data_IF_672686114144
#
_entry.id   IF_672686114144
#
_cell.length_a   1.000
_cell.length_b   1.000
_cell.length_c   1.000
_cell.angle_alpha   90.00
_cell.angle_beta   90.00
_cell.angle_gamma   90.00
#
_symmetry.space_group_name_H-M   'P 1'
#
loop_
_entity.id
_entity.type
_entity.pdbx_description
1 polymer ?
#
# COMPACT_ATOMS: atom_id res chain seq x y z
N UNK A 1 -8.23 -18.56 38.00
CA UNK A 1 -8.49 -17.54 37.03
C UNK A 1 -7.56 -17.52 35.73
N UNK A 2 -6.32 -18.07 35.82
CA UNK A 2 -5.34 -17.68 34.90
C UNK A 2 -5.29 -18.58 33.34
N UNK A 3 -6.05 -19.95 33.85
CA UNK A 3 -6.66 -20.73 32.05
C UNK A 3 -7.70 -19.68 31.69
N UNK A 4 -8.73 -19.51 32.37
CA UNK A 4 -9.64 -18.65 31.65
C UNK A 4 -9.48 -17.58 31.28
N UNK A 5 -8.75 -16.77 31.78
CA UNK A 5 -7.87 -15.02 30.78
C UNK A 5 -7.27 -15.97 29.69
N UNK A 6 -6.29 -17.08 29.90
CA UNK A 6 -5.61 -17.28 28.34
C UNK A 6 -6.40 -17.47 27.29
N UNK A 7 -7.37 -18.30 27.65
CA UNK A 7 -8.11 -19.08 26.67
C UNK A 7 -9.20 -17.60 25.88
N UNK A 8 -9.55 -16.78 27.22
CA UNK A 8 -10.60 -15.62 26.45
C UNK A 8 -9.08 -14.58 25.54
N UNK A 9 -8.07 -14.81 25.67
CA UNK A 9 -7.12 -14.10 25.14
C UNK A 9 -6.69 -14.93 23.56
N UNK A 10 -6.62 -16.47 23.44
CA UNK A 10 -6.75 -16.93 22.39
C UNK A 10 -7.98 -16.64 21.38
N UNK A 11 -9.11 -16.23 22.50
CA UNK A 11 -10.32 -16.83 21.36
C UNK A 11 -10.19 -15.16 20.52
N UNK A 12 -9.71 -14.20 21.01
CA UNK A 12 -9.73 -12.74 20.73
C UNK A 12 -9.03 -12.59 19.80
N UNK A 13 -7.44 -13.03 19.92
CA UNK A 13 -6.54 -12.60 18.81
C UNK A 13 -6.49 -13.43 17.36
N UNK A 14 -7.69 -14.64 17.93
CA UNK A 14 -8.60 -15.28 16.28
C UNK A 14 -9.08 -14.61 16.25
N UNK A 15 -10.37 -14.66 16.77
CA UNK A 15 -11.18 -13.51 16.14
C UNK A 15 -10.57 -12.01 15.52
N UNK A 16 -9.01 -11.42 15.58
CA UNK A 16 -8.52 -10.09 15.57
C UNK A 16 -8.27 -10.83 13.78
N UNK A 17 -7.16 -11.74 14.02
CA UNK A 17 -6.67 -12.16 13.05
C UNK A 17 -7.45 -12.61 11.60
N UNK A 18 -9.16 -12.86 12.11
CA UNK A 18 -9.85 -13.18 10.96
C UNK A 18 -10.90 -12.35 9.98
N UNK A 19 -10.78 -11.26 11.61
CA UNK A 19 -11.51 -9.59 11.30
C UNK A 19 -10.55 -9.21 10.16
N UNK A 20 -9.17 -9.26 10.21
CA UNK A 20 -8.12 -8.38 9.06
C UNK A 20 -8.22 -9.03 7.97
N UNK A 21 -8.61 -10.37 8.15
CA UNK A 21 -8.53 -11.65 6.95
C UNK A 21 -9.77 -11.20 6.20
N UNK A 22 -10.90 -10.38 6.62
CA UNK A 22 -12.20 -9.93 5.87
C UNK A 22 -11.89 -9.23 5.23
N UNK A 23 -11.49 -7.80 6.24
CA UNK A 23 -11.68 -6.74 5.82
C UNK A 23 -10.62 -6.56 4.78
N UNK A 24 -9.22 -7.26 4.37
CA UNK A 24 -8.69 -6.97 3.34
C UNK A 24 -9.35 -7.84 2.06
N UNK A 25 -9.92 -9.21 2.37
CA UNK A 25 -10.76 -9.66 0.82
C UNK A 25 -12.26 -8.42 0.46
N UNK A 26 -12.80 -7.57 1.64
CA UNK A 26 -13.93 -6.29 1.05
C UNK A 26 -12.80 -5.48 0.23
N UNK A 27 -11.91 -5.35 1.15
CA UNK A 27 -10.76 -4.32 -0.11
C UNK A 27 -10.60 -4.39 -1.26
N UNK A 28 -9.95 -5.59 -1.00
CA UNK A 28 -9.62 -6.64 -2.79
C UNK A 28 -10.84 -6.11 -3.91
N UNK A 29 -12.21 -6.19 -3.32
CA UNK A 29 -13.30 -6.69 -4.04
C UNK A 29 -13.59 -5.08 -4.39
N UNK A 30 -13.59 -4.56 -3.27
CA UNK A 30 -13.76 -3.19 -3.56
C UNK A 30 -12.73 -2.64 -4.57
N UNK A 31 -11.61 -3.08 -4.47
CA UNK A 31 -10.85 -2.70 -5.62
C UNK A 31 -10.90 -2.99 -6.92
N UNK A 32 -11.45 -4.21 -6.97
CA UNK A 32 -12.19 -5.04 -8.27
C UNK A 32 -12.96 -4.27 -8.97
N UNK A 33 -14.14 -4.09 -8.01
CA UNK A 33 -15.45 -3.60 -8.77
C UNK A 33 -15.19 -2.18 -9.05
N UNK A 34 -14.18 -1.26 -9.18
CA UNK A 34 -14.09 -0.06 -9.69
C UNK A 34 -13.39 1.31 -9.07
N UNK A 35 -12.07 0.23 -7.93
CA UNK A 35 -11.27 1.56 -7.16
C UNK A 35 -9.98 1.74 -7.97
N UNK A 36 -9.64 0.93 -8.78
CA UNK A 36 -8.43 1.16 -9.57
C UNK A 36 -8.71 1.83 -11.04
N UNK A 37 -9.66 2.47 -11.16
CA UNK A 37 -10.04 3.62 -12.06
C UNK A 37 -9.69 4.93 -11.83
N UNK A 38 -8.47 5.21 -12.14
CA UNK A 38 -7.69 6.44 -12.29
C UNK A 38 -8.70 7.78 -12.74
N UNK A 39 -9.02 8.10 -12.10
CA UNK A 39 -10.01 9.32 -13.00
C UNK A 39 -9.03 10.37 -14.05
N UNK A 40 -10.00 10.04 -15.21
CA UNK A 40 -9.46 10.79 -16.86
C UNK A 40 -8.43 12.10 -16.56
N UNK A 41 -9.07 12.75 -15.51
CA UNK A 41 -8.29 14.23 -14.98
C UNK A 41 -7.01 14.27 -14.79
N UNK A 42 -6.85 13.22 -13.44
CA UNK A 42 -5.28 12.79 -13.29
C UNK A 42 -4.56 12.37 -13.94
N UNK A 43 -4.91 11.74 -14.93
CA UNK A 43 -4.23 10.98 -15.73
C UNK A 43 -3.70 12.00 -17.15
N UNK A 44 -4.68 13.10 -17.61
CA UNK A 44 -4.73 14.17 -18.37
C UNK A 44 -3.26 14.58 -17.65
N UNK A 45 -3.04 15.09 -16.47
CA UNK A 45 -2.29 15.88 -15.67
C UNK A 45 -1.20 14.52 -15.23
N UNK A 46 -1.09 13.38 -14.98
CA UNK A 46 -0.05 13.17 -15.20
C UNK A 46 0.85 12.79 -17.01
N UNK A 47 -0.01 12.76 -17.57
CA UNK A 47 0.58 12.54 -18.84
C UNK A 47 0.97 14.12 -19.45
N UNK A 48 0.68 15.26 -19.19
CA UNK A 48 1.22 16.58 -19.77
C UNK A 48 2.53 16.70 -18.58
N UNK A 49 2.87 16.47 -17.24
CA UNK A 49 4.16 16.77 -16.71
C UNK A 49 4.99 15.40 -17.14
N UNK A 50 4.50 14.35 -17.49
CA UNK A 50 5.21 13.22 -17.59
C UNK A 50 5.91 13.65 -19.60
N UNK A 51 5.16 14.17 -20.17
CA UNK A 51 5.40 14.61 -21.64
C UNK A 51 7.01 15.54 -21.67
N UNK A 52 7.43 16.46 -21.26
CA UNK A 52 8.88 17.27 -21.78
C UNK A 52 9.74 15.72 -20.99
N UNK A 53 9.48 15.51 -20.00
CA UNK A 53 10.68 14.12 -19.75
C UNK A 53 10.83 13.25 -20.81
N UNK A 54 9.49 12.88 -21.41
CA UNK A 54 9.78 11.95 -22.71
C UNK A 54 10.69 12.56 -24.05
N UNK A 55 9.81 14.22 -24.18
CA UNK A 55 10.40 14.58 -25.41
C UNK A 55 11.58 15.07 -25.26
N UNK A 56 11.89 15.72 -24.34
CA UNK A 56 13.25 16.48 -24.28
C UNK A 56 14.69 15.44 -24.49
N UNK A 57 14.53 14.25 -23.51
CA UNK A 57 15.96 13.46 -23.42
C UNK A 57 15.90 12.74 -24.95
N UNK A 58 14.24 12.20 -25.94
CA UNK A 58 14.15 11.82 -27.18
C UNK A 58 14.55 12.46 -27.94
N UNK A 59 14.51 13.88 -27.95
CA UNK A 59 14.76 14.14 -28.94
C UNK A 59 15.92 15.44 -28.99
N UNK A 60 16.77 14.81 -27.53
CA UNK A 60 18.27 15.48 -27.60
C UNK A 60 19.52 14.01 -27.79
N UNK A 61 18.57 12.84 -28.16
CA UNK A 61 18.74 11.65 -28.39
C UNK A 61 19.05 11.92 -29.90
N UNK A 62 18.05 12.46 -30.02
CA UNK A 62 18.20 12.57 -31.94
C UNK A 62 19.32 13.78 -32.35
N UNK A 63 18.88 14.66 -31.57
CA UNK A 63 19.95 15.55 -32.16
C UNK A 63 20.95 15.34 -31.47
N UNK A 64 21.57 14.50 -30.68
CA UNK A 64 23.06 13.92 -30.25
C UNK A 64 23.60 13.31 -31.49
N UNK A 65 22.46 12.36 -31.70
CA UNK A 65 23.08 11.60 -33.01
C UNK A 65 22.97 12.93 -34.23
N UNK A 66 22.12 13.59 -34.67
CA UNK A 66 22.88 14.16 -35.92
C UNK A 66 24.09 15.15 -35.66
N UNK A 67 24.10 15.79 -34.60
CA UNK A 67 25.80 16.18 -34.32
C UNK A 67 26.63 15.70 -34.74
N UNK A 68 26.98 14.10 -34.16
CA UNK A 68 27.86 13.27 -33.77
C UNK A 68 28.10 12.82 -35.39
N UNK A 69 27.11 12.56 -35.85
CA UNK A 69 26.70 11.89 -37.64
C UNK A 69 27.60 13.60 -38.54
N UNK A 70 26.99 14.29 -38.11
CA UNK A 70 27.97 15.75 -38.75
C UNK A 70 29.24 15.88 -38.66
N UNK A 71 29.26 15.83 -37.41
CA UNK A 71 31.06 15.95 -36.91
C UNK A 71 32.11 14.96 -37.52
N UNK A 72 31.46 13.58 -37.59
CA UNK A 72 32.11 12.60 -38.43
C UNK A 72 32.21 12.85 -39.79
N UNK A 73 30.98 13.07 -40.91
CA UNK A 73 31.43 13.17 -41.85
C UNK A 73 31.68 13.88 -42.83
N UNK A 74 31.15 15.63 -42.04
CA UNK A 74 31.88 16.44 -42.56
C UNK A 74 33.13 17.16 -42.19
N UNK A 75 33.72 17.22 -41.02
CA UNK A 75 34.62 17.72 -39.90
C UNK A 75 35.56 16.33 -39.91
N UNK A 76 35.35 15.11 -40.65
CA UNK A 76 35.96 14.26 -40.13
C UNK A 76 36.66 14.05 -38.81
N UNK A 77 36.04 14.53 -37.63
CA UNK A 77 36.47 14.25 -36.29
C UNK A 77 36.13 12.85 -36.15
N UNK A 78 37.39 12.11 -35.19
CA UNK A 78 36.61 10.76 -34.69
C UNK A 78 36.83 10.91 -33.05
N UNK A 79 35.29 10.50 -32.73
CA UNK A 79 35.15 10.35 -31.76
C UNK A 79 35.12 9.29 -30.92
N UNK A 80 35.45 9.24 -29.61
CA UNK A 80 35.59 7.70 -29.00
C UNK A 80 34.06 7.27 -28.88
N UNK A 81 33.92 5.51 -29.53
CA UNK A 81 32.33 5.39 -29.42
C UNK A 81 31.57 5.67 -27.61
N UNK A 82 32.35 5.56 -26.56
CA UNK A 82 32.56 5.46 -24.92
C UNK A 82 31.59 7.05 -24.89
N UNK A 83 32.08 7.93 -25.69
CA UNK A 83 31.82 9.43 -25.34
C UNK A 83 30.35 9.66 -26.23
N UNK A 84 29.68 8.86 -26.99
CA UNK A 84 28.88 9.06 -27.91
C UNK A 84 27.75 8.53 -27.09
N UNK A 85 28.22 6.81 -27.08
CA UNK A 85 27.46 5.90 -25.71
C UNK A 85 26.91 7.08 -24.51
N UNK A 86 27.94 7.27 -23.86
CA UNK A 86 27.93 8.10 -22.49
C UNK A 86 26.76 8.97 -22.62
N UNK A 87 26.80 10.32 -23.62
CA UNK A 87 26.04 11.14 -23.92
C UNK A 87 24.14 10.62 -24.10
N UNK A 88 24.28 9.73 -24.80
CA UNK A 88 23.11 8.81 -25.08
C UNK A 88 22.24 8.27 -23.84
N UNK A 89 22.95 7.60 -23.02
CA UNK A 89 22.68 6.92 -22.24
C UNK A 89 22.46 7.92 -20.95
N UNK A 90 23.15 8.90 -20.48
CA UNK A 90 22.97 9.96 -19.93
C UNK A 90 21.50 10.65 -20.36
N UNK A 91 21.45 11.12 -21.64
CA UNK A 91 19.91 11.45 -21.46
C UNK A 91 18.87 10.69 -21.22
N UNK A 92 18.85 9.35 -21.74
CA UNK A 92 18.03 8.40 -21.45
C UNK A 92 17.47 8.30 -19.60
N UNK A 93 18.85 8.04 -18.65
CA UNK A 93 18.80 8.04 -17.74
C UNK A 93 18.21 9.33 -17.01
N UNK A 94 18.29 10.18 -17.93
CA UNK A 94 17.48 11.96 -17.31
C UNK A 94 16.80 11.60 -17.60
N UNK A 95 15.88 11.21 -18.62
CA UNK A 95 14.31 10.95 -18.73
C UNK A 95 13.82 9.88 -17.98
N UNK A 96 14.45 9.00 -18.26
CA UNK A 96 13.66 7.76 -16.78
C UNK A 96 12.94 8.05 -15.47
N UNK A 97 14.33 9.30 -14.92
CA UNK A 97 14.41 9.54 -13.80
C UNK A 97 13.16 10.86 -13.59
N UNK A 98 12.90 11.58 -14.59
CA UNK A 98 12.12 12.51 -14.56
C UNK A 98 11.02 12.40 -15.27
N UNK A 99 10.29 11.03 -15.70
CA UNK A 99 9.39 10.54 -15.84
C UNK A 99 8.72 10.05 -14.31
N UNK A 100 9.85 9.09 -13.82
CA UNK A 100 9.78 8.84 -12.52
C UNK A 100 8.77 9.68 -11.55
N UNK A 101 9.53 10.90 -11.56
CA UNK A 101 9.49 11.77 -10.10
C UNK A 101 8.20 12.89 -10.89
N UNK A 102 8.33 12.88 -12.03
CA UNK A 102 6.55 13.38 -12.86
C UNK A 102 5.24 12.83 -12.24
N UNK A 103 5.64 11.31 -12.41
CA UNK A 103 4.43 10.34 -11.61
C UNK A 103 4.34 10.64 -10.35
N UNK A 104 5.31 10.64 -9.13
CA UNK A 104 5.10 10.67 -7.92
C UNK A 104 4.90 11.64 -7.71
N UNK A 105 5.12 13.10 -8.05
CA UNK A 105 5.14 14.28 -7.86
C UNK A 105 3.54 14.91 -8.10
N UNK A 106 2.88 13.97 -9.15
CA UNK A 106 1.11 14.34 -9.43
C UNK A 106 0.47 14.16 -8.12
N UNK A 107 -0.40 15.10 -7.80
CA UNK A 107 -1.65 15.02 -6.70
C UNK A 107 -2.68 14.05 -7.67
N UNK A 108 -2.80 13.07 -6.81
CA UNK A 108 -4.36 12.07 -6.80
C UNK A 108 -5.25 12.63 -6.25
N UNK A 109 -5.56 13.89 -6.03
CA UNK A 109 -6.78 14.24 -4.91
C UNK A 109 -7.56 15.18 -6.12
N UNK A 110 -8.48 15.50 -6.37
CA UNK A 110 -9.31 16.30 -7.15
C UNK A 110 -9.72 17.75 -6.87
N UNK A 111 -9.88 17.93 -5.48
CA UNK A 111 -10.35 18.69 -4.88
C UNK A 111 -8.98 19.90 -4.31
N UNK A 112 -7.74 19.40 -4.16
CA UNK A 112 -6.94 20.25 -3.71
C UNK A 112 -5.73 20.45 -5.19
N UNK A 113 -6.31 21.83 -5.32
CA UNK A 113 -5.75 22.47 -6.54
C UNK A 113 -4.21 22.74 -5.78
N UNK A 114 -3.20 22.02 -4.48
CA UNK A 114 -2.04 22.23 -4.47
C UNK A 114 -1.22 22.11 -5.74
N UNK A 115 -0.82 23.82 -6.13
CA UNK A 115 -0.11 24.31 -6.81
C UNK A 115 0.98 23.71 -7.01
N UNK A 116 1.78 22.82 -6.72
CA UNK A 116 3.02 22.84 -6.55
C UNK A 116 3.06 22.26 -7.78
N UNK A 117 4.00 22.83 -8.32
CA UNK A 117 4.69 23.15 -9.74
C UNK A 117 5.14 21.93 -10.15
N UNK A 118 6.28 22.29 -11.05
CA UNK A 118 7.21 20.79 -11.43
C UNK A 118 8.19 20.21 -10.47
N UNK A 119 7.71 21.37 -9.11
CA UNK A 119 8.89 20.82 -7.91
C UNK A 119 8.55 20.10 -6.83
N UNK A 120 7.06 19.85 -7.00
CA UNK A 120 6.53 19.03 -5.71
C UNK A 120 6.81 18.31 -4.97
N UNK A 121 8.16 18.09 -4.79
CA UNK A 121 8.88 17.38 -3.57
C UNK A 121 8.38 16.76 -2.17
N UNK A 122 7.46 17.56 -1.42
CA UNK A 122 6.74 17.51 -0.47
C UNK A 122 5.73 16.11 -1.06
N UNK A 123 5.01 16.57 -2.12
CA UNK A 123 3.57 15.20 -2.78
C UNK A 123 5.08 14.11 -2.76
N UNK A 124 5.84 14.09 -3.30
CA UNK A 124 6.70 13.09 -3.90
C UNK A 124 7.21 12.19 -2.68
N UNK A 125 7.84 13.12 -1.71
CA UNK A 125 7.66 12.24 -0.49
C UNK A 125 6.91 11.96 0.35
N UNK A 126 5.35 12.42 0.39
CA UNK A 126 4.24 11.66 1.00
C UNK A 126 4.15 10.38 0.21
N UNK A 127 3.98 10.34 -0.87
CA UNK A 127 3.43 9.57 -1.84
C UNK A 127 4.56 7.91 -1.75
N UNK A 128 6.04 8.69 -1.67
CA UNK A 128 6.70 7.44 -1.88
C UNK A 128 5.96 7.07 -0.46
N UNK A 129 6.59 7.86 0.86
CA UNK A 129 6.07 7.08 1.71
C UNK A 129 4.56 6.05 1.85
N UNK A 130 3.37 6.28 0.87
CA UNK A 130 2.36 5.34 0.53
C UNK A 130 2.76 4.03 0.00
N UNK A 131 3.63 4.26 -1.40
CA UNK A 131 4.05 3.37 -2.23
C UNK A 131 4.78 2.46 -0.81
N UNK A 132 5.55 2.71 -0.54
CA UNK A 132 6.46 1.40 0.50
C UNK A 132 5.62 1.07 1.79
N UNK A 133 4.73 1.63 1.80
CA UNK A 133 3.85 1.51 2.95
C UNK A 133 2.86 0.31 2.57
N UNK A 134 2.38 0.41 1.41
CA UNK A 134 1.70 -0.11 0.24
C UNK A 134 2.40 -1.61 0.08
N UNK A 135 4.00 -1.41 -0.11
CA UNK A 135 4.29 -2.57 -0.29
C UNK A 135 4.43 -3.53 0.70
N UNK A 136 4.79 -3.18 1.89
CA UNK A 136 4.74 -3.28 3.23
C UNK A 136 2.95 -4.10 3.59
N UNK A 137 2.00 -3.57 3.89
CA UNK A 137 1.00 -4.00 3.65
C UNK A 137 0.65 -5.13 2.62
N UNK A 138 0.94 -5.17 1.41
CA UNK A 138 0.97 -6.08 0.32
C UNK A 138 1.70 -7.43 0.80
N UNK A 139 2.58 -7.66 1.52
CA UNK A 139 3.36 -8.62 2.01
C UNK A 139 2.55 -9.25 3.33
N UNK A 140 1.84 -8.50 4.18
CA UNK A 140 0.71 -8.71 5.44
C UNK A 140 -0.22 -9.71 4.89
N UNK A 141 -1.04 -8.70 3.54
CA UNK A 141 -1.77 -9.28 2.78
C UNK A 141 -1.90 -10.73 2.12
N UNK A 142 -0.53 -11.37 2.04
CA UNK A 142 -0.49 -12.65 1.33
C UNK A 142 -0.56 -13.26 2.14
N UNK A 143 -0.07 -12.99 3.83
CA UNK A 143 -0.01 -13.86 4.43
C UNK A 143 -1.75 -13.94 4.92
N UNK A 144 -2.19 -12.92 5.24
CA UNK A 144 -3.51 -13.35 5.34
C UNK A 144 -4.43 -14.28 4.61
N UNK A 145 -4.34 -13.68 3.39
CA UNK A 145 -4.88 -14.30 1.99
C UNK A 145 -4.53 -16.01 1.97
N UNK A 146 -3.16 -16.61 1.95
CA UNK A 146 -2.53 -17.63 3.19
C UNK A 146 -3.52 -18.72 3.91
N UNK A 147 -3.60 -17.28 5.14
CA UNK A 147 -4.97 -17.99 6.08
C UNK A 147 -5.71 -18.45 5.70
N UNK A 148 -6.48 -17.39 4.75
CA UNK A 148 -8.08 -17.71 4.46
C UNK A 148 -7.93 -18.79 3.67
N UNK A 149 -7.33 -19.20 2.59
CA UNK A 149 -6.63 -20.36 1.53
C UNK A 149 -6.29 -21.65 2.21
N UNK A 150 -5.89 -21.24 3.45
CA UNK A 150 -5.73 -23.28 4.95
C UNK A 150 -7.17 -22.68 5.13
N UNK A 151 -7.52 -21.77 5.66
CA UNK A 151 -8.67 -22.20 6.55
C UNK A 151 -10.03 -22.56 5.58
N UNK A 152 -9.89 -22.96 3.93
CA UNK A 152 -10.89 -23.32 3.13
C UNK A 152 -12.12 -21.94 2.46
N UNK A 153 -11.34 -20.88 2.88
CA UNK A 153 -12.10 -20.11 1.89
C UNK A 153 -12.81 -18.99 2.89
N UNK A 154 -13.27 -17.85 2.56
CA UNK A 154 -13.82 -16.82 3.00
C UNK A 154 -15.01 -17.43 3.85
N UNK A 155 -16.02 -18.06 3.38
CA UNK A 155 -17.24 -18.87 3.94
C UNK A 155 -16.66 -19.30 5.13
N UNK A 156 -15.67 -20.27 5.54
CA UNK A 156 -15.20 -21.23 6.55
C UNK A 156 -15.01 -19.87 7.77
N UNK A 157 -14.05 -19.07 7.18
CA UNK A 157 -13.69 -17.82 8.04
C UNK A 157 -15.00 -17.37 8.65
N UNK A 158 -15.84 -17.16 7.96
CA UNK A 158 -17.02 -16.37 8.23
C UNK A 158 -17.89 -17.41 9.53
N UNK A 159 -18.01 -18.13 9.47
CA UNK A 159 -18.39 -19.17 10.33
C UNK A 159 -17.78 -19.81 11.38
N UNK A 160 -16.21 -19.24 11.27
CA UNK A 160 -15.53 -19.41 12.33
C UNK A 160 -15.19 -18.22 13.39
N UNK A 161 -15.88 -17.33 12.86
CA UNK A 161 -15.72 -15.66 13.37
C UNK A 161 -17.16 -15.68 14.57
N UNK A 162 -18.22 -16.26 13.54
CA UNK A 162 -19.69 -16.53 14.19
C UNK A 162 -19.53 -17.30 15.75
N UNK A 163 -18.82 -18.56 15.22
CA UNK A 163 -18.23 -19.23 16.41
C UNK A 163 -17.61 -18.85 17.72
N UNK A 164 -16.77 -18.31 17.28
CA UNK A 164 -15.60 -17.24 18.54
C UNK A 164 -16.37 -16.19 19.27
N UNK A 165 -17.34 -15.76 18.55
CA UNK A 165 -17.95 -14.29 19.15
C UNK A 165 -18.75 -15.23 19.73
N UNK A 166 -19.59 -15.98 19.40
CA UNK A 166 -20.66 -17.04 20.40
C UNK A 166 -20.16 -17.49 21.60
N UNK A 167 -18.93 -17.88 21.53
CA UNK A 167 -18.33 -18.09 22.54
C UNK A 167 -17.63 -17.69 23.60
N UNK A 168 -17.02 -16.25 23.32
CA UNK A 168 -16.78 -15.05 23.45
C UNK A 168 -17.61 -14.73 24.70
N UNK A 169 -19.28 -14.27 24.00
CA UNK A 169 -19.94 -13.88 24.99
C UNK A 169 -20.78 -14.51 25.67
N UNK A 170 -20.50 -16.01 25.74
CA UNK A 170 -21.12 -16.95 26.68
C UNK A 170 -19.79 -17.04 27.99
N UNK A 171 -18.73 -16.91 27.65
CA UNK A 171 -17.70 -16.62 28.38
C UNK A 171 -17.46 -15.24 29.43
N UNK A 172 -18.13 -14.40 28.53
CA UNK A 172 -17.91 -12.82 29.28
C UNK A 172 -19.20 -13.00 30.35
N UNK A 173 -20.34 -13.75 29.79
CA UNK A 173 -21.22 -14.23 31.12
C UNK A 173 -21.23 -15.19 31.69
N UNK A 174 -21.15 -16.20 32.03
CA UNK A 174 -20.10 -16.78 32.33
C UNK A 174 -19.41 -16.28 33.75
N UNK A 175 -18.30 -15.11 33.09
CA UNK A 175 -17.39 -14.54 34.18
C UNK A 175 -17.85 -13.32 34.76
N UNK A 176 -19.19 -12.78 34.64
CA UNK A 176 -20.05 -12.08 34.93
C UNK A 176 -20.70 -12.52 35.95
N UNK A 177 -21.24 -14.14 35.90
CA UNK A 177 -22.13 -14.70 37.15
C UNK A 177 -21.17 -14.89 38.18
N UNK A 178 -20.03 -15.23 37.85
CA UNK A 178 -19.21 -16.11 38.45
C UNK A 178 -18.61 -14.87 39.63
N UNK A 179 -18.35 -13.87 38.87
CA UNK A 179 -18.11 -12.28 39.83
C UNK A 179 -19.07 -11.97 41.01
N UNK A 180 -20.78 -12.18 40.26
CA UNK A 180 -21.29 -11.89 41.21
C UNK A 180 -21.83 -12.55 42.40
N UNK A 181 -21.33 -14.01 41.81
CA UNK A 181 -21.48 -15.32 43.32
C UNK A 181 -20.56 -14.80 44.29
N UNK A 182 -19.56 -14.22 43.57
CA UNK A 182 -18.05 -14.49 44.30
C UNK A 182 -18.30 -13.09 45.15
N UNK A 183 -18.58 -12.12 44.65
CA UNK A 183 -18.75 -10.76 45.41
C UNK A 183 -20.18 -11.00 46.66
N UNK A 184 -20.85 -12.11 46.37
CA UNK A 184 -22.41 -11.98 47.24
C UNK A 184 -21.74 -13.15 48.16
N UNK A 185 -20.84 -14.13 48.20
CA UNK A 185 -20.18 -14.79 49.06
C UNK A 185 -19.14 -14.08 49.84
N UNK A 186 -18.74 -12.96 49.60
CA UNK A 186 -17.88 -11.46 50.27
C UNK A 186 -18.32 -11.26 51.01
N UNK A 187 -19.63 -10.65 50.71
CA UNK A 187 -20.64 -10.28 51.00
C UNK A 187 -20.97 -10.99 52.89
N UNK A 188 -21.36 -12.10 52.33
CA UNK A 188 -22.06 -12.95 53.58
C UNK A 188 -20.68 -13.60 54.40
N UNK A 189 -20.03 -13.25 54.18
CA UNK A 189 -18.70 -13.87 55.17
C UNK A 189 -18.22 -12.64 55.83
N UNK A 190 -18.41 -11.45 55.36
CA UNK A 190 -18.07 -10.26 55.47
C UNK A 190 -19.48 -9.72 56.84
N UNK A 191 -20.44 -9.87 56.87
CA UNK A 191 -21.65 -10.06 57.25
C UNK A 191 -21.65 -11.29 58.93
N UNK A 192 -20.39 -12.67 59.19
CA UNK A 192 -20.47 -13.13 59.68
C UNK A 192 -19.25 -13.14 60.65
N UNK A 193 -18.26 -11.94 61.11
CA UNK A 193 -17.40 -11.73 61.48
C UNK A 193 -17.78 -10.18 62.33
#
# INVERSE_FOLDING_TARGET
MRLAELEAKRVSEKAAILDTAISLTEEDDAAREGGGVIPEDVAKRMTNRMLPFVGIPFGGCVALFCWFYYQAKVENVRYEPMLVASGTVGLLVVGLLGITYSLLSASWDDEEQTSEGIGGVKTFNENLGRIKEGVGRGRENVKARDTIDAAGGIDEVNRVRQQLEAKEEKAKLKARSLKEKMDAEMQRKRDQD
#
